data_IF_623494607386
#
_entry.id   IF_623494607386
#
_cell.length_a   1.000
_cell.length_b   1.000
_cell.length_c   1.000
_cell.angle_alpha   90.00
_cell.angle_beta   90.00
_cell.angle_gamma   90.00
#
_symmetry.space_group_name_H-M   'P 1'
#
loop_
_entity.id
_entity.type
_entity.pdbx_description
1 polymer ?
#
# COMPACT_ATOMS: atom_id res chain seq x y z
N UNK A 1 -17.50 -51.09 10.24
CA UNK A 1 -17.15 -50.62 11.07
C UNK A 1 -16.53 -49.62 9.40
N UNK A 2 -15.69 -49.97 9.06
CA UNK A 2 -15.13 -49.05 7.59
C UNK A 2 -16.12 -47.94 6.57
N UNK A 3 -17.42 -48.41 7.08
CA UNK A 3 -18.49 -47.70 5.89
C UNK A 3 -19.34 -46.50 7.14
N UNK A 4 -18.57 -46.55 8.49
CA UNK A 4 -19.11 -45.68 9.04
C UNK A 4 -18.21 -44.23 9.31
N UNK A 5 -17.15 -44.80 9.54
CA UNK A 5 -15.94 -43.93 9.47
C UNK A 5 -15.64 -43.33 7.94
N UNK A 6 -15.85 -44.27 6.65
CA UNK A 6 -15.99 -42.87 5.33
C UNK A 6 -16.86 -41.94 5.48
N UNK A 7 -18.15 -42.75 5.68
CA UNK A 7 -18.95 -41.40 6.28
C UNK A 7 -19.05 -40.00 7.06
N UNK A 8 -18.69 -40.80 8.19
CA UNK A 8 -17.98 -39.42 8.40
C UNK A 8 -16.81 -38.67 8.53
N UNK A 9 -16.34 -39.39 7.60
CA UNK A 9 -15.02 -38.48 6.99
C UNK A 9 -15.27 -37.80 5.82
N UNK A 10 -16.37 -38.41 4.93
CA UNK A 10 -17.04 -37.56 4.03
C UNK A 10 -17.83 -36.20 4.16
N UNK A 11 -18.56 -36.56 5.64
CA UNK A 11 -19.30 -35.30 5.87
C UNK A 11 -18.61 -34.33 6.75
N UNK A 12 -17.52 -34.46 7.41
CA UNK A 12 -16.40 -33.80 7.80
C UNK A 12 -15.48 -32.87 6.73
N UNK A 13 -15.05 -34.02 5.51
CA UNK A 13 -14.44 -32.75 4.29
C UNK A 13 -15.57 -32.30 3.75
N UNK A 14 -16.78 -32.54 3.60
CA UNK A 14 -17.95 -31.41 2.80
C UNK A 14 -17.92 -30.81 3.87
N UNK A 15 -18.34 -30.21 5.34
CA UNK A 15 -18.50 -29.31 6.28
C UNK A 15 -17.01 -28.55 6.20
N UNK A 16 -15.85 -29.23 6.06
CA UNK A 16 -15.02 -27.95 6.23
C UNK A 16 -14.77 -27.80 4.77
N UNK A 17 -15.57 -27.25 3.76
CA UNK A 17 -15.77 -26.99 2.25
C UNK A 17 -16.58 -26.22 2.30
N UNK A 18 -17.40 -25.78 3.11
CA UNK A 18 -18.64 -25.80 2.88
C UNK A 18 -17.89 -24.40 4.39
N UNK A 19 -17.30 -24.72 4.75
CA UNK A 19 -16.92 -23.77 5.98
C UNK A 19 -16.10 -22.38 5.05
N UNK A 20 -14.82 -23.31 4.42
CA UNK A 20 -14.21 -21.95 3.59
C UNK A 20 -14.94 -21.46 2.63
N UNK A 21 -15.70 -21.92 1.93
CA UNK A 21 -16.90 -21.42 0.95
C UNK A 21 -17.74 -20.53 1.63
N UNK A 22 -18.10 -20.44 3.03
CA UNK A 22 -18.83 -19.35 3.55
C UNK A 22 -17.70 -18.47 4.00
N UNK A 23 -16.35 -18.45 4.64
CA UNK A 23 -15.98 -17.80 5.17
C UNK A 23 -15.02 -16.50 3.63
N UNK A 24 -15.22 -17.23 2.42
CA UNK A 24 -15.05 -16.28 1.01
C UNK A 24 -16.05 -14.94 0.77
N UNK A 25 -17.31 -16.12 1.39
CA UNK A 25 -18.53 -15.47 0.42
C UNK A 25 -18.68 -14.35 1.72
N UNK A 26 -18.37 -14.50 2.75
CA UNK A 26 -18.40 -13.22 4.03
C UNK A 26 -17.31 -12.05 3.76
N UNK A 27 -16.37 -12.62 3.29
CA UNK A 27 -15.23 -10.99 3.48
C UNK A 27 -15.63 -10.91 1.84
N UNK A 28 -15.99 -11.53 1.16
CA UNK A 28 -16.61 -11.09 -0.24
C UNK A 28 -17.96 -9.77 -0.12
N UNK A 29 -18.46 -9.79 0.99
CA UNK A 29 -19.78 -9.08 0.96
C UNK A 29 -19.18 -8.37 1.75
N UNK A 30 -18.46 -8.27 2.89
CA UNK A 30 -17.28 -7.14 3.96
C UNK A 30 -17.26 -6.09 3.10
N UNK A 31 -16.06 -6.80 1.19
CA UNK A 31 -15.39 -5.63 0.56
C UNK A 31 -16.56 -5.18 0.01
N UNK A 32 -17.47 -5.53 -0.67
CA UNK A 32 -18.91 -4.79 -1.47
C UNK A 32 -19.35 -4.14 -0.71
N UNK A 33 -19.79 -4.32 0.73
CA UNK A 33 -20.20 -3.08 1.55
C UNK A 33 -19.46 -1.96 2.17
N UNK A 34 -17.97 -2.35 2.15
CA UNK A 34 -16.95 -1.04 2.27
C UNK A 34 -16.64 0.10 1.19
N UNK A 35 -16.69 -0.87 -0.13
CA UNK A 35 -16.81 -0.33 -1.63
C UNK A 35 -17.63 0.60 -1.53
N UNK A 36 -18.97 0.33 -1.48
CA UNK A 36 -20.41 1.01 -1.43
C UNK A 36 -20.19 2.35 -0.60
N UNK A 37 -20.13 2.39 0.92
CA UNK A 37 -19.54 3.06 1.61
C UNK A 37 -18.69 4.44 1.27
N UNK A 38 -17.50 3.77 0.33
CA UNK A 38 -16.77 4.83 -0.17
C UNK A 38 -17.03 5.39 -1.11
N UNK A 39 -18.00 4.87 -2.03
CA UNK A 39 -18.98 5.53 -2.86
C UNK A 39 -19.64 6.43 -2.57
N UNK A 40 -20.04 6.43 -1.43
CA UNK A 40 -21.23 7.62 -0.95
C UNK A 40 -20.84 8.78 -0.11
N UNK A 41 -19.11 8.25 0.34
CA UNK A 41 -18.78 9.26 1.46
C UNK A 41 -18.07 10.22 -0.08
N UNK A 42 -17.38 9.50 -0.87
CA UNK A 42 -16.71 10.52 -2.21
C UNK A 42 -17.80 11.48 -2.64
N UNK A 43 -19.21 11.03 -3.22
CA UNK A 43 -19.95 11.83 -3.74
C UNK A 43 -21.05 12.95 -2.63
N UNK A 44 -20.36 12.80 -1.43
CA UNK A 44 -20.92 13.25 -0.28
C UNK A 44 -19.56 14.66 -0.34
N UNK A 45 -18.59 14.36 -0.78
CA UNK A 45 -17.66 15.01 -0.58
C UNK A 45 -17.56 16.13 -1.58
N UNK A 46 -17.47 15.61 -2.78
CA UNK A 46 -17.84 15.93 -4.08
C UNK A 46 -18.98 17.24 -4.28
N UNK A 47 -18.89 18.18 -3.45
CA UNK A 47 -19.53 19.82 -3.65
C UNK A 47 -19.73 20.15 -4.70
N UNK A 48 -18.70 20.29 -5.50
CA UNK A 48 -18.85 21.03 -7.04
C UNK A 48 -18.76 19.97 -8.57
N UNK A 49 -19.22 19.17 -7.61
CA UNK A 49 -19.55 17.62 -9.11
C UNK A 49 -18.37 17.58 -9.66
N UNK A 50 -16.96 17.65 -9.35
CA UNK A 50 -16.39 17.93 -10.78
C UNK A 50 -15.82 16.22 -10.80
N UNK A 51 -16.09 15.21 -9.96
CA UNK A 51 -15.92 14.05 -10.13
C UNK A 51 -14.00 13.29 -9.28
N UNK A 52 -13.80 14.34 -9.04
CA UNK A 52 -12.19 14.82 -8.28
C UNK A 52 -12.52 15.11 -6.96
N UNK A 53 -11.60 14.88 -5.75
CA UNK A 53 -11.69 15.62 -4.57
C UNK A 53 -10.53 17.01 -4.12
N UNK A 54 -11.06 17.69 -3.90
CA UNK A 54 -9.51 18.99 -3.68
C UNK A 54 -9.15 18.52 -2.19
N UNK A 55 -8.14 18.89 -1.73
CA UNK A 55 -7.38 18.89 -0.78
C UNK A 55 -8.40 19.60 0.22
N UNK A 56 -9.05 20.42 0.12
CA UNK A 56 -9.83 21.38 1.28
C UNK A 56 -11.24 20.40 1.73
N UNK A 57 -11.78 19.83 0.08
CA UNK A 57 -13.14 18.65 0.27
C UNK A 57 -12.45 17.89 1.48
N UNK A 58 -11.09 16.60 0.89
CA UNK A 58 -10.80 16.32 1.99
C UNK A 58 -10.45 16.34 3.20
N UNK A 59 -10.02 17.06 3.50
CA UNK A 59 -9.62 17.52 5.22
C UNK A 59 -10.75 18.29 5.62
N UNK A 60 -12.10 18.76 5.06
CA UNK A 60 -13.60 18.70 5.66
C UNK A 60 -13.81 17.37 5.77
N UNK A 61 -13.80 16.90 5.04
CA UNK A 61 -14.58 15.37 5.24
C UNK A 61 -14.25 14.61 6.43
N UNK A 62 -12.74 14.56 6.53
CA UNK A 62 -12.01 13.86 7.36
C UNK A 62 -12.12 14.17 8.62
N UNK A 63 -12.32 15.89 9.11
CA UNK A 63 -12.54 16.33 10.18
C UNK A 63 -13.67 16.22 10.87
N UNK A 64 -14.94 15.52 9.82
CA UNK A 64 -15.94 14.93 10.79
C UNK A 64 -15.62 13.75 11.88
N UNK A 65 -15.83 13.80 12.78
CA UNK A 65 -15.33 12.18 14.12
C UNK A 65 -15.92 10.95 13.49
N UNK A 66 -17.23 11.21 12.90
CA UNK A 66 -17.83 10.03 12.49
C UNK A 66 -17.45 9.52 11.29
N UNK A 67 -16.62 10.41 10.38
CA UNK A 67 -15.75 10.03 9.37
C UNK A 67 -14.45 8.89 9.74
N UNK A 68 -14.02 10.08 10.48
CA UNK A 68 -12.25 9.71 11.09
C UNK A 68 -12.87 8.15 12.04
N UNK A 69 -13.83 7.98 12.90
CA UNK A 69 -14.28 6.91 13.53
C UNK A 69 -14.55 5.59 12.37
N UNK A 70 -14.70 5.95 11.63
CA UNK A 70 -15.19 4.71 10.40
C UNK A 70 -13.63 4.44 9.93
N UNK A 71 -13.63 5.33 9.22
CA UNK A 71 -11.68 4.96 8.85
C UNK A 71 -10.84 4.27 9.45
N UNK A 72 -11.14 4.41 10.75
CA UNK A 72 -9.75 4.05 12.14
C UNK A 72 -10.41 2.72 12.25
N UNK A 73 -12.44 2.42 12.14
CA UNK A 73 -12.60 1.16 12.46
C UNK A 73 -12.44 0.16 11.34
N UNK A 74 -11.48 0.94 10.50
CA UNK A 74 -10.98 -0.26 9.32
C UNK A 74 -9.69 -0.29 9.25
N UNK A 75 -8.65 0.32 9.91
CA UNK A 75 -7.01 0.04 9.97
C UNK A 75 -6.63 1.57 9.43
N UNK A 76 -7.70 2.30 9.02
CA UNK A 76 -6.74 3.68 7.95
C UNK A 76 -6.72 4.86 9.25
N UNK A 77 -5.38 4.70 9.19
CA UNK A 77 -5.13 6.16 9.90
C UNK A 77 -5.35 7.65 8.91
N UNK A 78 -5.89 8.39 9.06
CA UNK A 78 -6.88 10.12 8.46
C UNK A 78 -6.19 11.18 9.40
N UNK A 79 -5.53 11.06 10.61
CA UNK A 79 -5.00 11.99 12.04
C UNK A 79 -4.79 13.22 10.94
N UNK A 80 -3.51 12.55 10.08
CA UNK A 80 -2.79 13.38 8.78
C UNK A 80 -3.18 13.67 7.61
N UNK A 81 -4.54 14.18 7.27
CA UNK A 81 -5.49 14.91 6.11
C UNK A 81 -4.52 14.95 4.92
N UNK A 82 -3.59 16.02 5.76
CA UNK A 82 -2.63 15.80 4.31
C UNK A 82 -1.42 15.02 3.83
N UNK A 83 -0.57 13.99 4.91
CA UNK A 83 -0.25 12.91 4.58
C UNK A 83 -0.83 11.75 4.00
N UNK A 84 -2.33 11.68 4.28
CA UNK A 84 -3.35 10.94 3.57
C UNK A 84 -3.96 11.11 2.74
N UNK A 85 -3.99 12.42 1.82
CA UNK A 85 -3.98 13.10 0.68
C UNK A 85 -2.90 13.21 0.01
N UNK A 86 -2.05 12.83 0.15
CA UNK A 86 -0.57 12.96 -1.07
C UNK A 86 -0.26 11.62 -1.03
N UNK A 87 -0.41 10.45 0.14
CA UNK A 87 -0.80 9.19 0.35
C UNK A 87 -1.24 8.96 -1.29
N UNK A 88 -2.82 9.10 -1.44
CA UNK A 88 -4.28 8.61 -2.13
C UNK A 88 -3.78 9.41 -3.90
N UNK A 89 -3.17 10.76 -3.92
CA UNK A 89 -3.46 11.38 -5.09
C UNK A 89 -1.90 10.61 -6.10
N UNK A 90 -1.90 9.76 -6.88
CA UNK A 90 -1.08 9.37 -7.60
C UNK A 90 -0.11 9.70 -8.29
N UNK A 91 -1.33 10.75 -9.08
CA UNK A 91 -0.56 11.39 -10.43
C UNK A 91 -0.50 12.93 -9.98
N UNK A 92 0.04 13.06 -8.92
CA UNK A 92 0.28 14.36 -8.44
C UNK A 92 0.06 16.09 -8.82
N UNK A 93 -1.68 15.49 -9.33
CA UNK A 93 -2.41 16.63 -10.03
C UNK A 93 -2.88 17.21 -8.97
N UNK A 94 -3.12 17.17 -7.30
CA UNK A 94 -3.38 18.09 -6.47
C UNK A 94 -4.39 17.80 -6.42
N UNK A 95 -5.74 16.79 -6.94
CA UNK A 95 -6.46 16.02 -7.11
C UNK A 95 -6.61 14.63 -6.33
N UNK A 96 -7.76 14.08 -6.13
CA UNK A 96 -8.27 12.47 -6.37
C UNK A 96 -9.29 12.38 -6.52
N UNK A 97 -9.47 11.77 -7.93
CA UNK A 97 -10.30 10.68 -8.17
C UNK A 97 -10.99 9.58 -7.49
N UNK A 98 -12.24 9.57 -8.54
CA UNK A 98 -12.97 8.23 -7.61
C UNK A 98 -12.10 6.89 -7.33
N UNK A 99 -11.12 6.87 -8.61
CA UNK A 99 -10.84 5.60 -8.80
C UNK A 99 -9.38 5.30 -7.46
N UNK A 100 -8.63 6.50 -7.93
CA UNK A 100 -7.38 7.10 -6.69
C UNK A 100 -7.85 7.02 -5.30
N UNK A 101 -9.19 7.64 -5.13
CA UNK A 101 -9.55 7.11 -3.67
C UNK A 101 -10.11 6.05 -3.09
N UNK A 102 -10.54 4.99 -4.11
CA UNK A 102 -10.90 3.59 -3.60
C UNK A 102 -9.74 3.22 -3.88
N UNK A 103 -8.92 3.26 -4.71
CA UNK A 103 -7.58 1.90 -4.53
C UNK A 103 -7.01 2.27 -3.59
N UNK A 104 -6.68 3.72 -3.48
CA UNK A 104 -5.92 4.51 -2.08
C UNK A 104 -6.44 3.97 -0.91
N UNK A 105 -7.49 4.13 -0.84
CA UNK A 105 -7.79 3.25 0.75
C UNK A 105 -8.30 2.07 1.06
N UNK A 106 -8.26 1.34 -0.29
CA UNK A 106 -8.19 -0.17 -0.02
C UNK A 106 -6.63 -0.37 -0.08
N UNK A 107 -5.51 0.13 0.08
CA UNK A 107 -4.25 -0.42 0.22
C UNK A 107 -3.79 0.42 1.13
N UNK A 108 -4.48 1.19 2.04
CA UNK A 108 -4.27 1.67 3.14
C UNK A 108 -5.06 1.12 4.20
N UNK A 109 -6.03 0.23 3.72
CA UNK A 109 -6.47 -0.78 4.43
C UNK A 109 -5.68 -1.68 5.27
N UNK A 110 -5.73 -1.84 6.15
CA UNK A 110 -5.01 -2.95 7.39
C UNK A 110 -3.64 -2.48 7.32
N UNK A 111 -2.94 -3.55 7.54
CA UNK A 111 -1.54 -3.60 7.69
C UNK A 111 -0.72 -3.59 6.25
N UNK A 112 0.64 -3.02 6.14
CA UNK A 112 1.54 -3.29 5.00
C UNK A 112 2.09 -4.81 4.89
N UNK A 113 1.38 -5.62 4.18
CA UNK A 113 1.85 -6.88 3.80
C UNK A 113 2.81 -6.89 3.70
N UNK A 114 3.97 -8.48 3.78
CA UNK A 114 4.62 -8.46 4.05
C UNK A 114 5.68 -8.36 2.31
N UNK A 115 5.18 -8.68 1.38
CA UNK A 115 5.40 -8.54 0.24
C UNK A 115 5.59 -6.72 0.30
N UNK A 116 4.70 -5.85 0.33
CA UNK A 116 4.57 -4.58 0.38
C UNK A 116 6.36 -4.11 0.77
N UNK A 117 6.22 -4.72 2.38
CA UNK A 117 7.69 -4.47 2.63
C UNK A 117 8.91 -5.04 2.08
N UNK A 118 8.97 -6.08 1.15
CA UNK A 118 9.94 -6.84 0.47
C UNK A 118 10.18 -6.10 -0.64
N UNK A 119 9.12 -5.60 -0.58
CA UNK A 119 9.04 -4.46 -2.99
C UNK A 119 10.27 -3.17 -2.09
N UNK A 120 9.36 -2.36 -1.06
CA UNK A 120 10.37 -1.44 -0.50
C UNK A 120 11.36 -1.71 -0.33
N UNK A 121 11.85 -2.72 0.21
CA UNK A 121 13.52 -2.97 0.63
C UNK A 121 14.18 -3.48 -1.00
N UNK A 122 13.46 -4.21 -1.48
CA UNK A 122 14.36 -4.46 -3.03
C UNK A 122 14.22 -3.17 -3.96
N UNK A 123 13.79 -2.36 -3.64
CA UNK A 123 13.83 -0.94 -4.46
C UNK A 123 14.82 0.41 -3.76
N UNK A 124 14.95 -0.03 -2.54
CA UNK A 124 15.78 0.43 -1.56
C UNK A 124 17.22 -0.49 -2.21
N UNK A 125 17.22 -1.23 -2.04
CA UNK A 125 18.60 -2.24 -2.54
C UNK A 125 19.30 -1.59 -4.11
N UNK A 126 17.77 -1.60 -4.91
CA UNK A 126 18.62 -0.89 -6.51
C UNK A 126 18.86 0.65 -6.56
N UNK A 127 18.34 1.51 -6.02
CA UNK A 127 18.56 3.04 -5.56
C UNK A 127 19.94 2.78 -5.23
N UNK A 128 20.60 2.36 -3.96
CA UNK A 128 22.04 2.14 -3.30
C UNK A 128 22.41 1.86 -4.35
N UNK A 129 22.60 0.52 -5.28
CA UNK A 129 22.67 0.32 -6.48
C UNK A 129 23.27 1.61 -7.49
N UNK A 130 22.26 1.94 -7.94
CA UNK A 130 22.30 3.34 -8.96
C UNK A 130 23.15 4.44 -8.33
N UNK A 131 22.98 4.92 -7.22
CA UNK A 131 23.94 5.82 -6.22
C UNK A 131 25.02 5.18 -6.32
N UNK A 132 25.81 4.12 -5.98
CA UNK A 132 27.55 3.61 -6.11
C UNK A 132 27.59 3.81 -7.91
N UNK A 133 26.54 3.23 -9.02
CA UNK A 133 27.36 3.67 -9.91
C UNK A 133 27.54 5.32 -10.58
N UNK A 134 26.18 5.98 -10.40
CA UNK A 134 26.61 7.34 -10.44
C UNK A 134 27.46 8.28 -9.55
N UNK A 135 28.43 7.59 -8.77
CA UNK A 135 29.10 8.39 -7.72
C UNK A 135 30.46 7.90 -8.52
N UNK A 136 30.53 6.36 -9.28
CA UNK A 136 31.55 6.15 -9.73
C UNK A 136 31.98 6.71 -11.04
N UNK A 137 30.80 6.80 -12.16
CA UNK A 137 31.05 7.40 -13.05
C UNK A 137 31.27 9.46 -12.73
N UNK A 138 30.77 9.59 -11.69
CA UNK A 138 31.33 11.29 -11.60
C UNK A 138 33.09 11.03 -10.85
N UNK A 139 33.17 10.03 -10.23
CA UNK A 139 34.69 9.94 -9.63
C UNK A 139 35.36 10.02 -11.15
N UNK A 140 35.04 8.88 -12.12
CA UNK A 140 35.70 9.01 -13.29
C UNK A 140 36.14 10.21 -14.05
N UNK A 141 34.80 11.41 -14.42
CA UNK A 141 34.64 12.17 -14.83
C UNK A 141 35.60 13.47 -14.32
N UNK A 142 34.80 13.09 -13.13
CA UNK A 142 36.42 14.49 -11.98
C UNK A 142 37.76 14.28 -12.50
N UNK A 143 37.92 13.44 -12.38
CA UNK A 143 39.60 12.65 -12.63
C UNK A 143 40.06 13.15 -14.23
N UNK A 144 39.24 13.27 -14.62
CA UNK A 144 39.59 12.94 -16.47
C UNK A 144 39.21 14.54 -16.09
N UNK A 145 38.41 15.38 -16.05
CA UNK A 145 38.24 16.96 -15.78
C UNK A 145 39.64 17.82 -14.84
N UNK A 146 40.22 16.81 -13.62
CA UNK A 146 41.43 17.74 -13.19
C UNK A 146 40.57 17.98 -12.14
N UNK A 147 38.71 17.87 -11.50
CA UNK A 147 38.38 18.54 -10.86
C UNK A 147 38.36 17.19 -9.90
N UNK A 148 38.44 18.00 -8.13
CA UNK A 148 38.26 17.24 -6.97
C UNK A 148 37.18 17.13 -6.40
N UNK A 149 36.57 15.47 -6.20
CA UNK A 149 35.31 15.62 -6.02
C UNK A 149 35.37 16.50 -4.34
N UNK A 150 34.22 16.88 -3.93
CA UNK A 150 33.55 17.70 -2.70
C UNK A 150 33.81 16.32 -1.41
N UNK A 151 34.65 16.51 -0.69
CA UNK A 151 34.82 15.65 0.49
C UNK A 151 33.84 15.77 1.53
N UNK A 152 33.07 14.74 1.26
CA UNK A 152 31.80 14.54 2.18
C UNK A 152 31.88 13.37 2.95
N UNK A 153 32.80 13.71 4.18
CA UNK A 153 33.39 12.37 4.98
C UNK A 153 31.87 11.52 5.42
N UNK A 154 31.65 10.58 5.36
CA UNK A 154 30.58 9.38 5.83
C UNK A 154 30.88 8.37 5.92
N UNK A 155 31.19 6.87 6.84
CA UNK A 155 31.57 6.00 6.73
C UNK A 155 30.03 5.83 6.28
N UNK A 156 29.98 4.95 4.78
CA UNK A 156 28.78 3.76 4.46
C UNK A 156 29.68 2.80 4.16
N UNK A 157 29.41 1.55 5.02
CA UNK A 157 29.77 0.30 4.84
C UNK A 157 29.28 -0.24 3.27
N UNK A 158 30.39 -1.01 2.01
CA UNK A 158 29.43 -1.43 1.21
C UNK A 158 28.24 -2.29 1.64
N UNK A 159 26.95 -2.46 1.06
CA UNK A 159 26.27 -3.20 1.20
C UNK A 159 26.78 -4.58 0.62
N UNK A 160 26.84 -5.78 0.91
CA UNK A 160 27.48 -7.21 0.68
C UNK A 160 26.43 -7.63 -0.38
N UNK A 161 26.55 -7.74 -1.52
CA UNK A 161 26.14 -8.13 -2.34
C UNK A 161 26.42 -9.67 -1.94
N UNK A 162 25.60 -10.51 -0.88
CA UNK A 162 25.31 -11.94 -0.67
C UNK A 162 25.06 -12.82 -2.24
N UNK A 163 26.04 -12.86 -2.61
CA UNK A 163 25.71 -13.99 -3.59
C UNK A 163 25.24 -15.50 -3.28
N UNK A 164 24.05 -15.29 -3.19
CA UNK A 164 23.37 -16.63 -2.50
C UNK A 164 23.29 -17.09 -3.74
N UNK A 165 24.68 -18.24 -4.49
CA UNK A 165 24.67 -19.18 -5.03
C UNK A 165 23.58 -19.99 -4.35
N UNK A 166 21.84 -20.48 -4.97
CA UNK A 166 21.53 -21.59 -4.86
C UNK A 166 21.47 -22.57 -5.31
N UNK A 167 22.27 -23.58 -5.65
CA UNK A 167 22.47 -25.08 -5.95
C UNK A 167 20.90 -25.41 -6.63
#
# INVERSE_FOLDING_TARGET
IRIISALFLKETLQNAAADADMVIQERAQEMRAFTRRLRDLFIEADVDNNRTMSFTEFDKLVAYPKVRAWFSSMGVDVRNSRSTFDLLDKNDDGTIDYEEFVNGILKLKGHARSQDIARSLLASEKLLALCWETKQACAIICSNLGMQLPSRASRHRQPSLSKERLD
#
